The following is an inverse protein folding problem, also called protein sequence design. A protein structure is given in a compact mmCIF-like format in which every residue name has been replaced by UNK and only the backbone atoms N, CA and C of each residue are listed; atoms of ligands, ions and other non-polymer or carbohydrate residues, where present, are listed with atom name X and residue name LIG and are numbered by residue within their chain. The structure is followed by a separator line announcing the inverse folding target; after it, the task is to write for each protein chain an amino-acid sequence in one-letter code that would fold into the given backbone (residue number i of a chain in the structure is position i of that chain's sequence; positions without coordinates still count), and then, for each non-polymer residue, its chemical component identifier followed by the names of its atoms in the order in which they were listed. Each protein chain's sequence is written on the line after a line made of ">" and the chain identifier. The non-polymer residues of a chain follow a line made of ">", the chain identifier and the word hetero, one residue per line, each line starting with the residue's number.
data_IF_089730950178
#
_entry.id   IF_089730950178
#
_cell.length_a   1.000
_cell.length_b   1.000
_cell.length_c   1.000
_cell.angle_alpha   90.00
_cell.angle_beta   90.00
_cell.angle_gamma   90.00
#
_symmetry.space_group_name_H-M   'P 1'
#
loop_
_entity.id
_entity.type
_entity.pdbx_description
1 polymer ?
#
# COMPACT_ATOMS: atom_id res chain seq x y z
N UNK A 1 53.89 -51.49 -52.69
CA UNK A 1 53.65 -51.25 -51.61
C UNK A 1 53.44 -50.01 -50.76
N UNK A 2 52.45 -48.97 -50.76
CA UNK A 2 51.55 -48.49 -49.34
C UNK A 2 52.36 -48.11 -48.15
N UNK A 3 52.15 -46.73 -47.90
CA UNK A 3 51.40 -46.52 -47.49
C UNK A 3 51.17 -44.97 -47.38
N UNK A 4 49.64 -44.21 -47.62
CA UNK A 4 49.36 -42.58 -47.37
C UNK A 4 48.97 -42.55 -46.18
N UNK A 5 49.14 -41.41 -45.28
CA UNK A 5 47.70 -41.05 -44.09
C UNK A 5 49.18 -40.35 -43.27
N UNK A 6 48.15 -39.54 -42.46
CA UNK A 6 47.38 -38.38 -42.90
C UNK A 6 47.64 -37.39 -41.55
N UNK A 7 47.08 -35.98 -41.92
CA UNK A 7 46.71 -34.91 -40.74
C UNK A 7 45.85 -35.43 -40.45
N UNK A 8 45.71 -34.83 -39.22
CA UNK A 8 44.51 -35.21 -37.63
C UNK A 8 44.67 -33.62 -36.73
N UNK A 9 43.67 -32.96 -37.52
CA UNK A 9 43.38 -31.79 -37.00
C UNK A 9 42.64 -32.12 -35.70
N UNK A 10 42.91 -31.83 -34.64
CA UNK A 10 42.64 -31.78 -33.36
C UNK A 10 41.07 -30.72 -32.90
N UNK A 11 39.87 -31.14 -33.27
CA UNK A 11 38.90 -30.33 -33.25
C UNK A 11 38.52 -30.69 -32.13
N UNK A 12 38.79 -29.98 -30.54
CA UNK A 12 38.42 -30.29 -29.63
C UNK A 12 36.54 -29.99 -29.86
N UNK A 13 35.95 -31.46 -29.42
CA UNK A 13 34.35 -31.22 -29.14
C UNK A 13 34.46 -31.17 -27.75
N UNK A 14 33.99 -29.76 -27.23
CA UNK A 14 33.03 -29.45 -26.18
C UNK A 14 32.00 -30.28 -26.03
N UNK A 15 31.53 -30.71 -25.28
CA UNK A 15 30.32 -31.70 -25.00
C UNK A 15 29.56 -30.11 -24.94
N UNK A 16 27.87 -30.76 -25.75
CA UNK A 16 26.59 -29.44 -25.14
C UNK A 16 26.64 -29.82 -24.41
N UNK A 17 27.15 -28.70 -23.31
CA UNK A 17 26.36 -28.34 -22.25
C UNK A 17 24.68 -28.41 -22.20
N UNK A 18 24.10 -29.51 -22.44
CA UNK A 18 22.83 -29.05 -22.41
C UNK A 18 22.03 -28.46 -21.03
N UNK A 19 22.17 -26.86 -21.00
CA UNK A 19 21.70 -26.29 -19.77
C UNK A 19 20.20 -27.22 -19.43
N UNK A 20 19.70 -28.15 -18.69
CA UNK A 20 18.98 -28.14 -17.80
C UNK A 20 18.01 -26.97 -17.80
N UNK A 21 17.12 -26.87 -18.18
CA UNK A 21 16.10 -25.26 -17.98
C UNK A 21 15.73 -25.79 -16.54
N UNK A 22 15.97 -25.51 -15.58
CA UNK A 22 15.53 -26.02 -14.60
C UNK A 22 14.51 -24.86 -14.54
N UNK A 23 13.14 -25.24 -15.14
CA UNK A 23 11.80 -24.43 -14.80
C UNK A 23 11.52 -24.50 -13.62
N UNK A 24 12.28 -23.57 -12.80
CA UNK A 24 11.87 -22.74 -11.66
C UNK A 24 10.61 -22.30 -12.13
N UNK A 25 9.45 -22.81 -12.01
CA UNK A 25 8.45 -21.89 -12.00
C UNK A 25 8.04 -20.55 -11.86
N UNK A 26 8.59 -19.39 -12.72
CA UNK A 26 8.64 -17.90 -12.77
C UNK A 26 7.24 -17.97 -12.52
N UNK A 27 6.18 -17.75 -11.27
CA UNK A 27 5.01 -16.82 -11.09
C UNK A 27 5.32 -15.89 -11.73
N UNK A 28 4.66 -15.39 -12.65
CA UNK A 28 4.45 -14.27 -13.03
C UNK A 28 2.92 -14.17 -12.64
N UNK A 29 2.58 -12.61 -11.74
CA UNK A 29 1.08 -12.53 -11.75
C UNK A 29 0.56 -11.52 -12.36
N UNK A 30 -0.07 -11.61 -13.39
CA UNK A 30 -1.10 -10.90 -14.04
C UNK A 30 -2.28 -10.18 -13.91
N UNK A 31 -2.06 -9.02 -13.49
CA UNK A 31 -3.32 -8.51 -13.13
C UNK A 31 -3.89 -7.37 -14.78
N UNK A 32 -4.77 -7.55 -15.32
CA UNK A 32 -4.87 -6.45 -15.98
C UNK A 32 -3.93 -6.69 -17.75
N UNK A 33 -3.40 -5.61 -18.26
CA UNK A 33 -2.54 -5.56 -18.69
C UNK A 33 -0.76 -5.45 -18.18
N UNK A 34 -0.93 -5.62 -16.63
CA UNK A 34 0.48 -5.34 -15.89
C UNK A 34 0.95 -6.74 -15.50
N UNK A 35 2.54 -7.11 -15.35
CA UNK A 35 2.69 -8.11 -15.38
C UNK A 35 3.74 -7.85 -14.32
N UNK A 36 3.59 -8.42 -13.06
CA UNK A 36 4.85 -8.66 -11.77
C UNK A 36 5.57 -9.76 -11.78
N UNK A 37 6.50 -9.93 -11.72
CA UNK A 37 7.69 -10.78 -11.23
C UNK A 37 8.28 -11.08 -9.89
N UNK A 38 7.46 -12.51 -9.78
CA UNK A 38 7.33 -12.95 -8.25
C UNK A 38 8.82 -13.28 -7.27
N UNK A 39 9.06 -13.66 -5.69
CA UNK A 39 9.69 -13.75 -5.46
C UNK A 39 11.30 -14.90 -5.53
N UNK A 40 11.95 -14.25 -5.51
CA UNK A 40 13.21 -14.55 -5.25
C UNK A 40 13.56 -15.11 -6.61
N UNK A 41 13.31 -14.06 -7.82
CA UNK A 41 14.20 -13.48 -9.06
C UNK A 41 14.88 -12.29 -9.04
N UNK A 42 16.02 -12.12 -9.42
CA UNK A 42 16.67 -10.95 -9.52
C UNK A 42 16.33 -10.09 -10.51
N UNK A 43 15.61 -9.22 -9.86
CA UNK A 43 14.78 -7.68 -10.23
C UNK A 43 13.76 -8.11 -10.91
N UNK A 44 13.04 -7.74 -9.17
CA UNK A 44 11.53 -8.12 -9.34
C UNK A 44 11.07 -6.21 -9.75
N UNK A 45 10.15 -6.22 -10.73
CA UNK A 45 9.57 -5.00 -11.59
C UNK A 45 8.53 -5.47 -12.01
N UNK A 46 7.91 -4.35 -12.44
CA UNK A 46 6.71 -3.92 -12.50
C UNK A 46 6.72 -3.43 -14.42
N UNK A 47 5.57 -4.80 -15.23
CA UNK A 47 5.45 -4.44 -16.60
C UNK A 47 4.25 -3.77 -17.34
N UNK A 48 3.96 -2.98 -18.06
CA UNK A 48 2.88 -2.83 -18.85
C UNK A 48 3.03 -3.31 -20.12
N UNK A 49 2.27 -3.92 -20.92
CA UNK A 49 2.62 -4.84 -22.49
C UNK A 49 4.25 -4.77 -22.63
N UNK A 50 4.50 -5.18 -21.83
CA UNK A 50 6.38 -5.84 -22.06
C UNK A 50 7.01 -4.36 -21.59
N UNK A 51 6.55 -3.04 -21.59
CA UNK A 51 7.51 -2.41 -21.16
C UNK A 51 7.76 -1.99 -19.94
N UNK A 52 8.65 -2.02 -19.54
CA UNK A 52 9.61 -1.75 -17.67
C UNK A 52 8.69 -0.32 -17.18
N UNK A 53 7.90 -0.22 -15.93
CA UNK A 53 7.80 0.87 -15.41
C UNK A 53 8.17 1.02 -13.87
N UNK A 54 8.28 0.31 -13.59
CA UNK A 54 8.79 0.01 -12.16
C UNK A 54 10.16 -0.85 -11.72
N UNK A 55 10.95 -0.81 -11.13
CA UNK A 55 11.83 -1.87 -10.80
C UNK A 55 12.60 -1.30 -9.31
N UNK A 56 12.76 -2.22 -8.75
CA UNK A 56 13.61 -2.19 -7.40
C UNK A 56 14.42 -3.18 -7.08
N UNK A 57 15.91 -2.88 -6.28
CA UNK A 57 17.06 -3.89 -6.17
C UNK A 57 16.72 -4.70 -4.82
N UNK A 58 15.52 -3.99 -4.10
CA UNK A 58 15.23 -3.85 -2.72
C UNK A 58 14.11 -4.49 -2.02
N UNK A 59 13.06 -4.04 -3.17
CA UNK A 59 11.49 -3.87 -2.58
C UNK A 59 11.26 -5.12 -3.83
N UNK A 60 10.27 -5.87 -2.98
CA UNK A 60 9.30 -7.06 -3.79
C UNK A 60 8.25 -6.18 -4.14
N UNK A 61 7.85 -6.45 -5.47
CA UNK A 61 6.39 -5.65 -5.60
C UNK A 61 5.32 -7.08 -5.64
N UNK A 62 4.30 -6.81 -5.02
CA UNK A 62 2.92 -7.93 -4.48
C UNK A 62 2.12 -7.88 -4.84
N UNK A 63 1.70 -6.39 -5.65
CA UNK A 63 0.39 -6.13 -6.08
C UNK A 63 0.10 -4.74 -6.67
N UNK A 64 -0.79 -5.20 -7.57
CA UNK A 64 -1.15 -3.59 -7.80
C UNK A 64 -3.07 -3.47 -8.47
N UNK A 65 -3.47 -2.09 -8.13
CA UNK A 65 -4.45 -1.97 -7.93
C UNK A 65 -5.24 -0.96 -8.87
N UNK A 66 -6.11 -0.75 -9.75
CA UNK A 66 -6.08 0.77 -10.07
C UNK A 66 -6.96 1.93 -9.49
N UNK A 67 -6.70 2.98 -9.24
CA UNK A 67 -7.08 3.60 -8.48
C UNK A 67 -8.59 4.12 -9.09
N UNK A 68 -9.80 4.50 -8.04
CA UNK A 68 -10.96 4.03 -8.89
C UNK A 68 -11.56 5.77 -9.69
N UNK A 69 -11.99 5.23 -10.34
CA UNK A 69 -12.35 6.19 -11.89
C UNK A 69 -10.99 6.76 -12.33
N UNK A 70 -9.95 6.50 -12.19
CA UNK A 70 -8.94 7.31 -12.91
C UNK A 70 -7.81 6.14 -13.71
N UNK A 71 -6.67 7.14 -14.20
CA UNK A 71 -6.08 5.74 -15.32
C UNK A 71 -4.96 5.22 -14.84
N UNK A 72 -4.63 5.96 -13.31
CA UNK A 72 -3.28 5.66 -12.16
C UNK A 72 -3.67 4.53 -11.21
N UNK A 73 -2.48 3.89 -11.31
CA UNK A 73 -2.15 2.73 -10.35
C UNK A 73 -1.56 3.18 -8.83
N UNK A 74 -2.04 2.08 -8.19
CA UNK A 74 -1.16 2.02 -6.91
C UNK A 74 -0.93 0.56 -6.86
N UNK A 75 1.05 0.78 -6.61
CA UNK A 75 1.54 -0.98 -6.61
C UNK A 75 2.27 -0.86 -4.75
N UNK A 76 1.77 -1.78 -4.62
CA UNK A 76 2.19 -2.27 -3.20
C UNK A 76 3.61 -3.06 -3.49
N UNK A 77 4.68 -3.12 -2.44
CA UNK A 77 5.88 -4.11 -2.15
C UNK A 77 6.55 -3.93 -1.02
N UNK A 78 7.25 -4.75 -0.35
CA UNK A 78 7.82 -5.20 0.73
C UNK A 78 9.48 -5.22 0.34
N UNK A 79 9.99 -4.43 1.94
CA UNK A 79 11.71 -4.91 1.52
C UNK A 79 12.05 -6.16 2.08
N UNK A 80 13.24 -6.53 1.99
CA UNK A 80 13.68 -7.53 2.78
C UNK A 80 13.89 -7.51 4.91
N UNK A 81 13.42 -6.06 5.35
CA UNK A 81 13.06 -5.85 6.09
C UNK A 81 11.95 -6.24 7.00
N UNK A 82 10.90 -6.59 5.93
CA UNK A 82 9.24 -6.48 6.27
C UNK A 82 9.00 -4.96 5.92
N UNK A 83 9.50 -4.17 5.55
CA UNK A 83 9.09 -2.75 5.33
C UNK A 83 8.06 -2.79 4.16
N UNK A 84 6.71 -1.99 3.60
CA UNK A 84 5.81 -2.30 3.19
C UNK A 84 6.24 -0.75 2.17
N UNK A 85 6.35 -0.67 0.71
CA UNK A 85 6.48 0.62 0.29
C UNK A 85 5.48 0.84 -1.01
N UNK A 86 4.90 1.87 -1.41
CA UNK A 86 3.92 2.24 -2.31
C UNK A 86 4.48 3.12 -3.31
N UNK A 87 3.64 2.94 -4.08
CA UNK A 87 4.49 3.29 -5.65
C UNK A 87 2.99 4.03 -6.32
N UNK A 88 2.52 5.15 -6.76
CA UNK A 88 2.00 5.55 -7.70
C UNK A 88 2.34 5.34 -9.30
N UNK A 89 1.60 4.67 -10.08
CA UNK A 89 1.76 4.52 -11.42
C UNK A 89 1.15 5.92 -12.19
N UNK A 90 1.48 6.63 -11.89
CA UNK A 90 0.56 7.71 -12.15
C UNK A 90 0.42 8.90 -13.41
N UNK A 91 -1.01 8.49 -13.70
CA UNK A 91 -1.23 9.33 -14.96
C UNK A 91 -1.35 10.86 -14.78
N UNK A 92 -0.34 11.63 -15.41
CA UNK A 92 -0.49 13.25 -15.38
C UNK A 92 -1.85 13.86 -15.01
N UNK A 93 -2.80 13.21 -16.06
CA UNK A 93 -4.53 14.18 -15.69
C UNK A 93 -4.54 13.80 -14.44
N UNK A 94 -4.50 12.83 -13.97
CA UNK A 94 -5.14 12.29 -12.50
C UNK A 94 -4.23 13.03 -11.38
N UNK A 95 -5.17 14.32 -10.76
CA UNK A 95 -4.60 14.96 -9.53
C UNK A 95 -4.18 14.53 -8.55
N UNK A 96 -3.71 13.61 -8.15
CA UNK A 96 -3.61 12.15 -7.30
C UNK A 96 -2.47 13.21 -5.99
N UNK A 97 -2.55 13.06 -4.80
CA UNK A 97 -1.36 12.76 -3.66
C UNK A 97 -1.33 11.40 -2.83
N UNK A 98 -0.47 10.80 -2.99
CA UNK A 98 -0.23 9.55 -1.95
C UNK A 98 0.71 9.82 -0.47
N UNK A 99 0.39 9.61 0.74
CA UNK A 99 0.84 9.20 1.95
C UNK A 99 0.66 8.25 2.02
N UNK A 100 2.07 7.16 2.58
CA UNK A 100 2.75 5.99 2.84
C UNK A 100 2.59 5.94 4.36
N UNK A 101 1.67 5.53 5.02
CA UNK A 101 1.20 5.18 6.36
C UNK A 101 1.97 4.42 7.34
N UNK A 102 2.62 3.63 6.92
CA UNK A 102 3.67 2.41 6.78
C UNK A 102 2.59 1.21 6.91
N UNK A 103 3.36 0.22 7.16
CA UNK A 103 2.37 -0.86 7.20
C UNK A 103 1.23 -1.81 6.23
N UNK A 104 1.86 -1.13 5.20
CA UNK A 104 1.26 -1.66 4.12
C UNK A 104 -0.11 -0.61 3.83
N UNK A 105 -0.04 0.58 4.71
CA UNK A 105 -1.35 1.36 4.10
C UNK A 105 -1.34 2.93 3.25
N UNK A 106 -1.88 2.68 2.80
CA UNK A 106 -1.43 4.07 2.11
C UNK A 106 -3.03 4.71 1.63
N UNK A 107 -3.17 6.27 1.91
CA UNK A 107 -4.06 7.37 1.65
C UNK A 107 -3.70 7.49 0.42
N UNK A 108 -4.72 8.39 -0.79
CA UNK A 108 -4.49 8.78 -2.46
C UNK A 108 -5.61 9.60 -2.00
N UNK A 109 -4.93 10.60 -1.92
CA UNK A 109 -5.87 12.34 -1.74
C UNK A 109 -6.11 12.82 -3.63
N UNK A 110 -7.31 12.33 -3.95
CA UNK A 110 -7.59 13.16 -4.97
C UNK A 110 -7.85 14.51 -5.12
N UNK A 111 -7.17 15.03 -5.54
CA UNK A 111 -7.17 16.57 -5.37
C UNK A 111 -8.06 17.56 -5.84
N UNK A 112 -8.84 16.95 -7.29
CA UNK A 112 -10.05 17.90 -7.37
C UNK A 112 -10.92 17.85 -6.35
N UNK A 113 -11.65 16.75 -5.78
CA UNK A 113 -12.56 16.20 -5.18
C UNK A 113 -12.53 16.74 -3.59
N UNK A 114 -11.09 16.30 -3.24
CA UNK A 114 -10.72 16.61 -2.10
C UNK A 114 -11.05 14.90 -1.29
N UNK A 115 -11.44 14.31 -1.79
CA UNK A 115 -12.04 12.96 -1.77
C UNK A 115 -10.67 12.11 -1.39
N UNK A 116 -10.53 11.43 0.09
CA UNK A 116 -9.32 10.48 0.19
C UNK A 116 -9.78 9.13 0.25
N UNK A 117 -8.98 7.89 -0.26
CA UNK A 117 -9.40 6.62 -0.27
C UNK A 117 -8.44 6.82 0.77
N UNK A 118 -8.77 5.09 1.20
CA UNK A 118 -7.52 4.53 2.17
C UNK A 118 -7.73 3.16 1.14
N UNK A 119 -6.04 2.65 0.99
CA UNK A 119 -5.31 1.81 1.05
C UNK A 119 -4.94 0.57 1.62
N UNK A 120 -5.02 -0.84 1.54
CA UNK A 120 -4.08 -1.49 2.49
C UNK A 120 -3.85 -2.36 1.61
N UNK A 121 -2.42 -3.27 2.12
CA UNK A 121 -1.91 -4.43 1.27
C UNK A 121 -2.43 -5.80 2.68
N UNK A 122 -3.67 -6.48 2.03
CA UNK A 122 -4.13 -7.67 3.11
C UNK A 122 -3.59 -8.79 2.82
N UNK A 123 -3.24 -10.02 2.85
CA UNK A 123 -2.60 -11.04 2.31
C UNK A 123 -1.99 -10.97 1.14
N UNK A 124 -0.93 -10.13 1.09
CA UNK A 124 -0.24 -9.90 -0.18
C UNK A 124 -1.39 -9.30 -1.43
N UNK A 125 -2.71 -8.73 -1.13
CA UNK A 125 -3.16 -8.33 -1.89
C UNK A 125 -3.95 -6.53 -1.81
N UNK A 126 -3.61 -5.73 -2.67
CA UNK A 126 -4.19 -4.24 -2.32
C UNK A 126 -5.43 -4.55 -2.40
N UNK A 127 -6.01 -3.89 -1.88
CA UNK A 127 -7.47 -3.38 -1.49
C UNK A 127 -7.69 -1.97 -0.96
N UNK A 128 -8.98 -1.39 -1.45
CA UNK A 128 -9.65 -0.60 -0.70
C UNK A 128 -10.57 -0.80 0.54
N UNK A 129 -9.92 -0.03 1.74
CA UNK A 129 -11.16 -0.15 2.65
C UNK A 129 -12.06 0.90 2.61
N UNK A 130 -13.16 -0.04 1.95
CA UNK A 130 -14.55 0.15 1.57
C UNK A 130 -15.15 1.17 2.95
N UNK A 131 -15.26 2.46 2.19
CA UNK A 131 -16.22 3.18 3.29
C UNK A 131 -17.14 3.85 2.89
N UNK A 132 -18.84 3.73 3.49
CA UNK A 132 -20.04 4.54 3.02
C UNK A 132 -19.55 5.65 3.12
N UNK A 133 -18.41 6.77 3.52
CA UNK A 133 -18.29 7.80 3.70
C UNK A 133 -17.36 8.93 3.00
N UNK A 134 -17.64 9.58 2.43
CA UNK A 134 -17.02 10.33 1.39
C UNK A 134 -15.88 11.23 2.17
N UNK A 135 -16.34 11.80 3.55
CA UNK A 135 -15.31 12.61 4.52
C UNK A 135 -14.45 11.78 5.35
N UNK A 136 -13.92 10.49 4.30
CA UNK A 136 -13.11 9.67 5.19
C UNK A 136 -11.66 11.08 5.54
N UNK A 137 -10.46 10.92 6.47
CA UNK A 137 -9.85 11.86 6.58
C UNK A 137 -8.77 10.85 8.10
N UNK A 138 -7.43 11.60 8.06
CA UNK A 138 -6.63 11.61 9.04
C UNK A 138 -6.23 9.99 9.19
N UNK A 139 -5.17 9.06 8.33
CA UNK A 139 -5.59 7.82 8.40
C UNK A 139 -4.00 7.63 9.25
N UNK A 140 -3.99 6.72 10.23
CA UNK A 140 -2.69 6.50 11.07
C UNK A 140 -2.49 5.25 11.47
N UNK A 141 -1.22 4.64 10.65
CA UNK A 141 -1.11 3.16 11.13
C UNK A 141 -0.34 3.06 12.32
N UNK A 142 -0.16 1.71 13.11
CA UNK A 142 0.70 1.16 14.15
C UNK A 142 1.10 -0.21 13.19
N UNK A 143 2.02 -1.00 13.88
CA UNK A 143 2.31 -2.41 13.66
C UNK A 143 1.18 -3.08 13.28
N UNK A 144 -0.11 -3.35 13.93
CA UNK A 144 -1.11 -4.11 14.19
C UNK A 144 -2.71 -3.39 13.68
N UNK A 145 -2.72 -2.27 13.45
CA UNK A 145 -4.23 -1.57 13.71
C UNK A 145 -3.82 -0.40 12.57
N UNK A 146 -5.07 0.30 12.35
CA UNK A 146 -5.06 1.38 11.36
C UNK A 146 -6.53 2.05 11.98
N UNK A 147 -6.40 3.34 12.49
CA UNK A 147 -7.38 4.30 12.40
C UNK A 147 -7.52 5.17 11.53
N UNK A 148 -8.80 5.77 11.64
CA UNK A 148 -9.43 6.50 10.25
C UNK A 148 -10.41 7.12 11.04
N UNK A 149 -10.79 8.84 10.51
CA UNK A 149 -11.82 9.12 11.04
C UNK A 149 -12.65 9.76 9.80
N UNK A 150 -14.25 9.66 10.07
CA UNK A 150 -14.54 10.50 9.16
C UNK A 150 -15.11 11.88 9.81
N UNK A 151 -15.90 12.92 9.50
CA UNK A 151 -16.81 13.95 9.38
C UNK A 151 -18.31 14.05 9.74
N UNK A 152 -18.68 13.63 10.50
CA UNK A 152 -20.01 12.97 10.94
C UNK A 152 -21.09 14.36 11.22
N UNK A 153 -20.81 15.55 11.37
CA UNK A 153 -21.43 16.85 12.02
C UNK A 153 -20.52 17.91 11.54
N UNK A 154 -21.17 18.57 10.95
CA UNK A 154 -20.15 20.20 10.48
C UNK A 154 -21.25 21.32 10.90
N UNK A 155 -21.10 22.12 12.03
CA UNK A 155 -21.54 23.56 12.24
C UNK A 155 -21.10 24.50 13.08
N UNK A 156 -21.47 25.48 12.31
CA UNK A 156 -21.37 26.83 12.92
C UNK A 156 -21.54 27.32 14.68
N UNK A 157 -20.81 27.66 15.24
CA UNK A 157 -20.47 27.68 16.39
C UNK A 157 -20.11 29.47 16.57
N UNK A 158 -21.14 30.05 17.20
CA UNK A 158 -20.60 31.64 16.97
C UNK A 158 -19.94 32.09 15.26
N UNK A 159 -18.50 31.83 15.42
CA UNK A 159 -17.77 32.56 14.22
C UNK A 159 -16.95 31.42 13.63
N UNK A 160 -17.16 30.18 13.93
CA UNK A 160 -16.06 29.14 14.06
C UNK A 160 -17.12 27.68 13.68
N UNK A 161 -16.13 27.50 12.66
CA UNK A 161 -16.84 25.87 12.07
C UNK A 161 -15.93 25.14 12.87
N UNK A 162 -17.07 24.01 13.52
CA UNK A 162 -17.16 23.35 14.11
C UNK A 162 -17.55 21.45 13.88
N UNK A 163 -16.38 20.99 13.63
CA UNK A 163 -16.07 19.45 12.97
C UNK A 163 -16.36 18.59 13.96
N UNK A 164 -17.38 17.80 13.97
CA UNK A 164 -17.74 16.50 14.95
C UNK A 164 -17.09 15.22 13.87
N UNK A 165 -16.25 14.79 14.09
CA UNK A 165 -15.55 13.27 14.17
C UNK A 165 -16.01 12.23 14.42
N UNK A 166 -16.34 11.26 13.54
CA UNK A 166 -16.14 9.87 14.23
C UNK A 166 -14.91 8.95 13.65
N UNK A 167 -14.21 8.30 14.60
CA UNK A 167 -13.50 7.51 14.37
C UNK A 167 -13.57 6.25 13.94
N UNK A 168 -12.96 5.31 13.52
CA UNK A 168 -12.86 3.61 12.92
C UNK A 168 -11.62 3.16 13.34
N UNK A 169 -11.52 1.82 13.75
CA UNK A 169 -10.51 0.77 13.81
C UNK A 169 -10.60 -0.29 12.65
N UNK A 170 -9.70 -0.25 12.83
CA UNK A 170 -9.40 -1.94 11.76
C UNK A 170 -7.80 -3.12 12.19
N UNK A 171 -8.15 -3.91 12.48
CA UNK A 171 -6.51 -4.38 12.57
C UNK A 171 -6.14 -5.01 11.13
N UNK A 172 -5.21 -4.91 10.89
CA UNK A 172 -4.37 -5.44 9.99
C UNK A 172 -4.28 -6.60 9.56
N UNK A 173 -4.90 -7.58 10.77
CA UNK A 173 -5.16 -9.23 9.99
C UNK A 173 -6.74 -9.08 10.10
N UNK A 174 -7.73 -8.31 9.91
CA UNK A 174 -9.24 -8.63 10.25
C UNK A 174 -9.19 -7.43 8.77
N UNK A 175 -10.99 -7.85 8.14
CA UNK A 175 -11.53 -7.03 7.41
C UNK A 175 -12.66 -6.15 8.53
N UNK A 176 -12.54 -6.45 9.49
CA UNK A 176 -13.88 -5.95 10.31
C UNK A 176 -13.89 -4.28 10.53
N UNK A 177 -14.22 -3.08 9.92
CA UNK A 177 -13.94 -2.01 10.60
C UNK A 177 -15.02 -1.90 11.70
N UNK A 178 -14.42 -1.29 13.06
CA UNK A 178 -14.86 -1.03 13.85
C UNK A 178 -15.46 0.75 14.11
N UNK A 179 -16.45 0.88 13.73
CA UNK A 179 -16.42 2.63 14.03
C UNK A 179 -16.52 2.58 16.04
N UNK A 180 -15.92 3.64 16.68
CA UNK A 180 -16.03 3.57 17.82
C UNK A 180 -17.22 4.97 17.93
N UNK A 181 -17.39 4.69 19.51
CA UNK A 181 -17.97 5.87 20.05
C UNK A 181 -17.39 6.77 21.03
N UNK A 182 -16.54 7.33 19.99
CA UNK A 182 -15.53 8.39 19.94
C UNK A 182 -15.15 9.25 19.21
N UNK A 183 -16.08 10.75 19.70
CA UNK A 183 -16.34 12.07 18.98
C UNK A 183 -15.88 12.97 19.33
N UNK A 184 -14.47 13.23 18.66
CA UNK A 184 -13.72 14.18 19.19
C UNK A 184 -13.98 15.46 17.81
N UNK A 185 -14.16 16.76 18.63
CA UNK A 185 -14.82 18.20 17.86
C UNK A 185 -13.01 19.13 17.67
N UNK A 186 -13.22 19.56 16.58
CA UNK A 186 -11.95 20.44 16.26
C UNK A 186 -12.43 21.13 15.20
N UNK A 187 -12.08 22.42 15.25
CA UNK A 187 -12.14 23.74 14.17
C UNK A 187 -11.28 22.95 12.90
N UNK A 188 -10.29 22.43 12.89
CA UNK A 188 -9.93 22.21 11.73
C UNK A 188 -10.63 20.85 11.28
N UNK A 189 -10.92 20.69 9.65
CA UNK A 189 -11.64 19.48 9.13
C UNK A 189 -10.28 18.51 9.06
N UNK A 190 -9.41 18.73 9.76
CA UNK A 190 -8.57 17.21 9.45
C UNK A 190 -8.14 17.27 11.32
N UNK A 191 -7.83 16.04 11.78
CA UNK A 191 -7.75 15.72 13.01
C UNK A 191 -5.63 15.09 12.61
N UNK A 192 -5.18 15.57 13.43
CA UNK A 192 -3.72 14.98 13.58
C UNK A 192 -3.87 14.34 15.00
N UNK A 193 -3.60 13.04 14.53
CA UNK A 193 -3.79 11.63 15.36
C UNK A 193 -2.55 11.00 14.98
N UNK A 194 -1.92 10.51 15.99
CA UNK A 194 -0.49 9.45 16.11
C UNK A 194 -0.71 8.05 17.45
N UNK A 195 -0.06 7.13 17.00
CA UNK A 195 0.01 6.21 18.03
C UNK A 195 0.57 6.48 18.96
N UNK A 196 0.78 6.26 20.02
CA UNK A 196 1.42 6.70 21.34
C UNK A 196 1.62 5.48 22.23
N UNK A 197 0.96 4.34 21.81
CA UNK A 197 1.32 2.87 22.35
C UNK A 197 0.08 1.87 21.70
N UNK A 198 0.25 0.81 21.64
CA UNK A 198 -0.32 -0.25 21.14
C UNK A 198 -1.88 0.03 21.01
N UNK A 199 -2.07 0.52 22.35
CA UNK A 199 -4.03 0.75 22.00
C UNK A 199 -4.07 2.41 22.80
N UNK A 200 -3.55 3.12 22.50
CA UNK A 200 -3.16 4.44 22.68
C UNK A 200 -3.21 5.05 21.28
N UNK A 201 -4.01 6.20 21.16
CA UNK A 201 -3.62 7.41 20.22
C UNK A 201 -4.14 8.61 20.75
N UNK A 202 -3.02 9.70 20.41
CA UNK A 202 -2.75 11.34 20.49
C UNK A 202 -3.81 11.67 19.74
N UNK A 203 -4.47 12.81 19.70
CA UNK A 203 -5.17 13.41 18.89
C UNK A 203 -4.71 15.01 19.44
N UNK A 204 -3.92 15.88 18.47
CA UNK A 204 -3.48 17.33 18.70
C UNK A 204 -5.02 17.76 17.80
N UNK A 205 -5.21 18.88 18.57
CA UNK A 205 -5.96 19.82 17.96
C UNK A 205 -5.60 20.97 17.84
N UNK A 206 -6.71 21.56 16.15
CA UNK A 206 -5.96 22.95 16.35
C UNK A 206 -5.79 24.45 16.97
N UNK A 207 -6.20 23.85 18.03
CA UNK A 207 -5.92 24.77 19.47
C UNK A 207 -4.41 24.56 19.87
N UNK A 208 -3.80 23.55 19.81
CA UNK A 208 -2.53 22.94 20.32
C UNK A 208 -2.80 21.92 21.05
N UNK A 209 -3.93 21.94 21.98
CA UNK A 209 -4.72 21.08 22.69
C UNK A 209 -4.51 19.63 22.20
N UNK A 210 -3.41 18.65 23.51
CA UNK A 210 -3.69 17.95 23.09
C UNK A 210 -4.54 16.62 24.00
N UNK A 211 -4.95 15.69 23.63
CA UNK A 211 -5.92 14.16 24.74
C UNK A 211 -5.42 12.84 23.97
N UNK A 212 -5.15 12.05 25.27
CA UNK A 212 -5.01 10.72 24.85
C UNK A 212 -6.23 9.67 25.26
N UNK A 213 -6.63 8.87 23.90
CA UNK A 213 -7.36 7.91 24.05
C UNK A 213 -6.53 6.72 24.29
N UNK A 214 -7.15 5.78 24.76
CA UNK A 214 -6.94 4.40 24.75
C UNK A 214 -8.35 3.57 24.11
N UNK A 215 -8.22 3.00 22.81
CA UNK A 215 -8.76 2.28 22.10
C UNK A 215 -9.65 1.01 22.87
N UNK A 216 -8.92 0.16 23.53
CA UNK A 216 -9.38 -0.82 24.64
C UNK A 216 -10.55 -0.07 24.92
N UNK A 217 -11.10 1.35 25.27
CA UNK A 217 -12.59 1.22 26.02
C UNK A 217 -13.90 1.51 25.18
N UNK A 218 -13.07 1.62 23.57
CA UNK A 218 -14.29 1.70 22.91
C UNK A 218 -14.31 0.23 21.63
N UNK A 219 -12.90 -0.41 21.80
CA UNK A 219 -13.64 -1.81 21.10
C UNK A 219 -12.47 -2.75 21.55
N UNK A 220 -12.85 -3.15 23.01
CA UNK A 220 -11.68 -4.39 24.01
C UNK A 220 -11.73 -5.59 22.46
N UNK A 221 -12.48 -6.16 21.75
CA UNK A 221 -12.31 -7.34 21.30
C UNK A 221 -11.40 -7.03 20.41
N UNK A 222 -10.78 -6.04 19.84
CA UNK A 222 -9.86 -5.98 19.00
C UNK A 222 -8.12 -5.58 19.30
N UNK A 223 -7.78 -5.40 20.87
CA UNK A 223 -6.99 -5.75 21.15
C UNK A 223 -6.50 -6.97 21.91
#
# INVERSE_FOLDING_TARGET
>A
MSQILLFLLSILLCPPVFAESSHASLFVKTVEEFTIFPKGQPNNAVYRDGKLLLQSPTVQWLDLIQINNTESWLVSGIDEEGKYHGHLLLNEKDKLAMTNQGYGVYDILKKETGILEIYRTYKDQLEIIKTKYKSVRSPTASPTHLVFAHIRDSRKERNKQIFEFRLHLIRHDSTEIKSLKLYPKDESAKLEMQWIDKSKIQIRYHNGKRDTFDLKKYAPTLF
#
